data_IF_967719537421
#
_entry.id   IF_967719537421
#
_cell.length_a   1.000
_cell.length_b   1.000
_cell.length_c   1.000
_cell.angle_alpha   90.00
_cell.angle_beta   90.00
_cell.angle_gamma   90.00
#
_symmetry.space_group_name_H-M   'P 1'
#
loop_
_entity.id
_entity.type
_entity.pdbx_description
1 polymer ?
#
# COMPACT_ATOMS: atom_id res chain seq x y z
N UNK A 1 17.97 6.74 -5.74
CA UNK A 1 16.58 5.60 -5.88
C UNK A 1 15.85 5.78 -4.80
N UNK A 2 15.00 5.34 -4.34
CA UNK A 2 14.41 5.37 -2.94
C UNK A 2 14.32 3.78 -3.06
N UNK A 3 14.72 2.92 -2.14
CA UNK A 3 14.33 1.82 -1.55
C UNK A 3 13.19 1.71 -1.01
N UNK A 4 11.79 1.56 -1.69
CA UNK A 4 10.63 0.95 -1.16
C UNK A 4 10.38 -0.02 -0.25
N UNK A 5 11.24 -1.13 -0.53
CA UNK A 5 11.23 -2.43 0.63
C UNK A 5 11.82 -2.46 1.83
N UNK A 6 11.87 -0.60 2.03
CA UNK A 6 12.37 -0.33 3.76
C UNK A 6 11.13 0.62 3.88
N UNK A 7 11.35 0.86 5.43
CA UNK A 7 10.88 2.55 5.49
C UNK A 7 11.69 3.49 6.10
N UNK A 8 13.00 3.13 5.47
CA UNK A 8 13.75 4.55 6.09
C UNK A 8 13.54 5.60 5.14
N UNK A 9 13.09 5.22 4.02
CA UNK A 9 12.56 6.95 3.22
C UNK A 9 11.47 7.93 4.16
N UNK A 10 10.44 7.79 4.91
CA UNK A 10 9.43 8.03 5.63
C UNK A 10 10.23 8.96 6.81
N UNK A 11 11.07 8.59 7.11
CA UNK A 11 12.02 9.21 8.53
C UNK A 11 12.48 10.43 7.59
N UNK A 12 12.74 10.30 5.87
CA UNK A 12 13.31 11.93 5.74
C UNK A 12 11.98 12.96 4.73
N UNK A 13 11.03 12.13 4.78
CA UNK A 13 10.05 12.39 3.94
C UNK A 13 8.92 13.46 4.05
N UNK A 14 7.57 13.72 3.37
CA UNK A 14 7.06 14.73 4.56
C UNK A 14 6.25 14.34 5.86
N UNK A 15 5.51 15.74 6.18
CA UNK A 15 5.11 15.31 7.88
C UNK A 15 4.68 14.06 8.40
N UNK A 16 3.56 14.23 7.46
CA UNK A 16 2.78 12.76 7.72
C UNK A 16 3.60 11.25 7.27
N UNK A 17 4.14 11.28 6.44
CA UNK A 17 5.23 9.87 6.11
C UNK A 17 6.27 10.44 7.60
N UNK A 18 6.38 10.95 8.17
CA UNK A 18 7.37 11.09 9.29
C UNK A 18 6.64 10.37 10.79
N UNK A 19 5.23 11.03 10.85
CA UNK A 19 4.13 10.75 12.00
C UNK A 19 4.03 9.26 11.07
N UNK A 20 3.31 8.96 10.47
CA UNK A 20 3.53 6.87 9.64
C UNK A 20 4.38 6.37 9.98
N UNK A 21 5.67 6.73 10.18
CA UNK A 21 7.04 6.08 10.24
C UNK A 21 7.29 5.65 11.78
N UNK A 22 6.82 7.10 12.45
CA UNK A 22 6.68 6.64 14.17
C UNK A 22 5.72 5.97 14.53
N UNK A 23 4.64 6.27 14.06
CA UNK A 23 3.22 5.13 14.69
C UNK A 23 3.61 3.55 14.15
N UNK A 24 3.88 3.65 13.06
CA UNK A 24 4.62 1.96 12.54
C UNK A 24 5.79 1.24 13.66
N UNK A 25 6.82 2.31 13.74
CA UNK A 25 7.63 1.53 14.60
C UNK A 25 7.30 1.39 15.70
N UNK A 26 6.83 2.25 16.31
CA UNK A 26 6.21 2.08 18.28
C UNK A 26 5.50 1.26 18.06
N UNK A 27 4.55 0.26 17.27
CA UNK A 27 3.84 -0.41 17.48
C UNK A 27 4.76 -1.99 16.56
N UNK A 28 5.51 -1.65 16.33
CA UNK A 28 6.54 -2.77 15.81
C UNK A 28 5.88 -3.24 14.84
N UNK A 29 5.22 -3.01 13.75
CA UNK A 29 3.94 -3.35 13.09
C UNK A 29 5.09 -4.61 11.82
N UNK A 30 5.82 -3.88 11.23
CA UNK A 30 6.92 -4.22 10.34
C UNK A 30 7.57 -5.28 11.42
N UNK A 31 8.14 -5.29 12.48
CA UNK A 31 8.93 -6.34 12.87
C UNK A 31 8.10 -7.32 13.20
N UNK A 32 6.75 -7.66 13.55
CA UNK A 32 5.92 -8.66 14.07
C UNK A 32 5.53 -9.04 12.17
N UNK A 33 5.27 -8.54 11.38
CA UNK A 33 5.52 -9.03 10.20
C UNK A 33 6.38 -9.64 8.99
N UNK A 34 7.51 -9.34 9.66
CA UNK A 34 8.88 -9.64 9.32
C UNK A 34 9.04 -11.00 8.39
N UNK A 35 8.56 -11.84 8.53
CA UNK A 35 8.79 -13.37 8.23
C UNK A 35 7.38 -13.30 7.13
N UNK A 36 7.13 -12.24 6.29
CA UNK A 36 5.87 -12.40 5.74
C UNK A 36 6.47 -10.77 4.67
N UNK A 37 7.90 -10.85 4.62
CA UNK A 37 7.93 -9.58 4.05
C UNK A 37 7.27 -8.41 3.33
N UNK A 38 7.31 -7.38 4.42
CA UNK A 38 6.43 -6.80 4.44
C UNK A 38 6.71 -5.28 3.54
N UNK A 39 5.63 -5.23 2.61
CA UNK A 39 6.55 -3.37 2.38
C UNK A 39 4.73 -2.86 2.59
N UNK A 40 5.08 -1.60 2.86
CA UNK A 40 4.10 -0.18 2.46
C UNK A 40 3.88 0.04 1.05
N UNK A 41 2.91 -0.39 0.56
CA UNK A 41 2.58 0.39 -0.90
C UNK A 41 2.01 1.13 -0.84
N UNK A 42 1.07 1.69 -2.02
CA UNK A 42 -0.37 2.55 -2.32
C UNK A 42 0.58 4.11 -2.59
N UNK A 43 -0.53 4.72 -1.79
CA UNK A 43 0.18 6.03 -2.20
C UNK A 43 0.57 7.02 -0.84
N UNK A 44 0.71 6.13 0.31
CA UNK A 44 2.02 7.15 0.88
C UNK A 44 2.86 7.14 0.71
N UNK A 45 3.78 6.02 0.26
CA UNK A 45 5.16 5.94 -0.14
C UNK A 45 5.39 7.22 -1.10
N UNK A 46 4.43 7.42 -2.49
CA UNK A 46 5.06 7.85 -3.43
C UNK A 46 4.47 9.85 -3.24
N UNK A 47 3.81 9.72 -1.93
CA UNK A 47 3.20 10.78 -1.95
C UNK A 47 2.09 11.58 -2.31
N UNK A 48 1.57 11.07 -2.80
CA UNK A 48 0.04 11.11 -3.42
C UNK A 48 -1.34 10.50 -2.52
N UNK A 49 -1.39 10.83 -1.47
CA UNK A 49 -2.53 10.48 -0.48
C UNK A 49 -3.10 11.11 -0.35
N UNK A 50 -4.33 10.94 0.41
CA UNK A 50 -5.70 12.03 0.89
C UNK A 50 -5.74 11.65 2.06
N UNK A 51 -6.46 12.45 2.92
CA UNK A 51 -6.86 12.61 4.25
C UNK A 51 -7.25 10.80 4.86
N UNK A 52 -8.29 10.42 4.05
CA UNK A 52 -8.71 9.08 4.18
C UNK A 52 -7.72 7.57 3.68
N UNK A 53 -6.52 8.12 3.19
CA UNK A 53 -5.92 7.00 2.28
C UNK A 53 -5.61 5.76 3.71
N UNK A 54 -5.61 4.96 3.96
CA UNK A 54 -5.14 3.99 3.87
C UNK A 54 -3.89 3.54 4.43
N UNK A 55 -3.21 2.53 5.03
CA UNK A 55 -1.50 2.41 5.33
C UNK A 55 -1.61 0.82 4.66
N UNK A 56 -1.42 0.33 3.25
CA UNK A 56 -1.19 -0.43 2.61
C UNK A 56 0.06 -1.48 2.76
N UNK A 57 0.08 -2.32 3.62
CA UNK A 57 0.95 -3.37 3.60
C UNK A 57 0.81 -4.82 3.40
N UNK A 58 1.58 -5.18 2.04
CA UNK A 58 1.28 -6.36 1.17
C UNK A 58 2.62 -7.08 2.33
N UNK A 59 2.12 -7.96 2.00
CA UNK A 59 3.00 -9.51 2.44
C UNK A 59 2.53 -10.51 1.72
N UNK A 60 3.92 -11.58 1.74
CA UNK A 60 3.93 -12.49 0.88
C UNK A 60 3.51 -14.19 2.10
N UNK A 61 2.64 -14.40 1.75
CA UNK A 61 1.76 -15.42 2.49
C UNK A 61 1.31 -16.50 1.73
N UNK A 62 2.09 -17.65 2.16
CA UNK A 62 1.96 -19.04 1.57
C UNK A 62 0.80 -19.56 2.31
N UNK A 63 0.16 -19.73 3.49
CA UNK A 63 -0.71 -20.59 3.98
C UNK A 63 -1.52 -19.39 4.90
N UNK A 64 -2.62 -19.00 3.80
CA UNK A 64 -3.88 -17.86 4.71
C UNK A 64 -4.27 -18.23 5.62
N UNK A 65 -4.59 -19.53 5.83
CA UNK A 65 -4.94 -20.15 7.57
C UNK A 65 -3.84 -19.88 8.58
N UNK A 66 -2.97 -20.25 8.51
CA UNK A 66 -1.79 -20.24 9.33
C UNK A 66 -1.55 -18.23 8.91
N UNK A 67 -1.61 -17.79 8.36
CA UNK A 67 -1.38 -16.10 8.45
C UNK A 67 -2.43 -15.54 9.44
N UNK A 68 -3.75 -16.39 9.10
CA UNK A 68 -5.44 -15.57 9.73
C UNK A 68 -4.70 -15.77 11.67
N UNK A 69 -4.40 -17.09 11.94
CA UNK A 69 -3.89 -17.42 13.24
C UNK A 69 -2.90 -16.17 13.57
N UNK A 70 -2.17 -16.31 13.01
CA UNK A 70 -0.95 -15.19 13.22
C UNK A 70 -1.38 -13.73 13.50
N UNK A 71 -2.39 -13.60 12.30
CA UNK A 71 -2.76 -11.61 12.46
C UNK A 71 -3.58 -11.89 14.03
N UNK A 72 -4.43 -12.66 14.30
CA UNK A 72 -5.65 -12.44 14.78
C UNK A 72 -4.84 -12.67 16.66
N UNK A 73 -3.16 -13.50 16.47
CA UNK A 73 -2.53 -13.25 17.84
C UNK A 73 -1.86 -12.51 18.53
N UNK A 74 -1.07 -11.94 16.99
CA UNK A 74 -0.16 -10.89 16.93
C UNK A 74 -0.89 -9.31 17.46
N UNK A 75 -1.93 -9.64 16.82
CA UNK A 75 -2.66 -7.82 16.50
C UNK A 75 -4.47 -7.96 17.77
N UNK A 76 -3.64 -9.24 18.59
CA UNK A 76 -4.90 -9.07 19.53
C UNK A 76 -5.70 -8.05 20.34
N UNK A 77 -5.14 -7.13 20.59
CA UNK A 77 -5.71 -5.88 21.58
C UNK A 77 -6.22 -4.97 20.66
N UNK A 78 -6.57 -5.04 19.27
CA UNK A 78 -6.83 -4.38 17.39
C UNK A 78 -8.40 -4.87 16.77
N UNK A 79 -9.44 -4.23 16.95
CA UNK A 79 -10.70 -4.98 16.59
C UNK A 79 -10.43 -5.54 14.40
N UNK A 80 -10.12 -6.38 15.08
CA UNK A 80 -9.62 -6.98 13.45
C UNK A 80 -10.98 -7.43 12.82
N UNK A 81 -10.73 -6.97 11.41
CA UNK A 81 -11.49 -7.46 10.09
C UNK A 81 -11.06 -8.20 9.17
N UNK A 82 -11.02 -9.42 9.05
CA UNK A 82 -10.46 -10.41 8.66
C UNK A 82 -10.97 -11.00 7.48
N UNK A 83 -10.70 -11.12 5.90
CA UNK A 83 -11.97 -11.40 4.60
C UNK A 83 -10.17 -12.08 4.18
N UNK A 84 -11.18 -13.46 3.55
CA UNK A 84 -10.26 -14.40 2.32
C UNK A 84 -11.05 -14.55 1.52
N UNK A 85 -10.60 -13.95 0.19
CA UNK A 85 -10.86 -13.97 -1.10
C UNK A 85 -10.42 -14.62 -1.94
N UNK A 86 -11.22 -14.99 -3.15
CA UNK A 86 -10.22 -15.43 -4.58
C UNK A 86 -9.82 -13.99 -5.54
N UNK A 87 -8.73 -13.80 -5.98
CA UNK A 87 -8.29 -13.01 -6.99
C UNK A 87 -8.18 -13.72 -8.03
N UNK A 88 -8.43 -13.85 -9.55
CA UNK A 88 -7.99 -14.47 -10.59
C UNK A 88 -7.48 -16.42 -10.03
N UNK A 89 -8.24 -16.95 -9.46
CA UNK A 89 -8.06 -18.14 -8.94
C UNK A 89 -6.76 -18.44 -7.70
N UNK A 90 -6.81 -16.96 -7.60
CA UNK A 90 -5.43 -17.45 -6.03
C UNK A 90 -6.43 -16.39 -4.86
N UNK A 91 -6.76 -17.24 -4.14
CA UNK A 91 -6.61 -16.83 -2.37
C UNK A 91 -5.71 -15.70 -2.15
N UNK A 92 -6.44 -14.70 -1.73
CA UNK A 92 -5.79 -13.44 -0.90
C UNK A 92 -6.35 -13.37 0.34
N UNK A 93 -5.69 -12.67 1.20
CA UNK A 93 -6.42 -12.63 2.86
C UNK A 93 -6.20 -10.69 2.79
N UNK A 94 -7.10 -10.27 3.67
CA UNK A 94 -7.32 -8.77 3.39
C UNK A 94 -7.64 -8.93 5.43
N UNK A 95 -7.00 -7.88 5.99
CA UNK A 95 -6.92 -7.70 7.29
C UNK A 95 -7.01 -6.03 7.65
N UNK A 96 -8.26 -5.51 8.37
CA UNK A 96 -8.16 -4.15 8.27
C UNK A 96 -8.24 -4.05 9.87
N UNK A 97 -7.95 -3.19 10.79
CA UNK A 97 -7.84 -2.54 11.72
C UNK A 97 -7.51 -0.65 12.13
N UNK A 98 -8.06 -0.30 13.22
CA UNK A 98 -7.40 0.96 13.29
C UNK A 98 -6.23 0.90 14.25
N UNK A 99 -5.25 1.96 13.80
CA UNK A 99 -3.97 2.48 14.24
C UNK A 99 -4.25 3.65 15.08
N UNK A 100 -4.35 3.77 15.86
CA UNK A 100 -4.43 5.46 16.05
C UNK A 100 -5.63 6.04 15.49
N UNK A 101 -5.21 7.29 14.26
CA UNK A 101 -5.49 7.65 13.37
C UNK A 101 -5.64 7.02 11.96
N UNK A 102 -4.76 6.15 11.92
CA UNK A 102 -4.88 5.62 10.84
C UNK A 102 -5.44 4.36 10.67
N UNK A 103 -6.37 3.86 8.93
CA UNK A 103 -6.69 2.65 8.42
C UNK A 103 -5.60 1.90 8.51
N UNK A 104 -5.20 0.71 8.88
CA UNK A 104 -4.02 -0.04 8.55
C UNK A 104 -5.21 -0.91 7.50
N UNK A 105 -4.70 -1.60 6.74
CA UNK A 105 -4.94 -3.04 5.42
C UNK A 105 -3.70 -3.67 5.25
N UNK A 106 -3.61 -5.07 6.07
CA UNK A 106 -2.69 -6.27 5.78
C UNK A 106 -3.15 -6.84 4.52
N UNK A 107 -2.33 -6.98 3.48
CA UNK A 107 -2.71 -7.73 2.15
C UNK A 107 -2.08 -8.78 2.04
N UNK A 108 -2.55 -9.95 2.01
CA UNK A 108 -1.73 -11.16 2.34
C UNK A 108 -1.85 -12.34 0.90
N UNK A 109 -1.19 -12.37 0.09
CA UNK A 109 -0.94 -13.15 -1.19
C UNK A 109 0.64 -13.54 -1.27
N UNK A 110 0.15 -15.28 -2.29
CA UNK A 110 1.44 -16.65 -1.99
C UNK A 110 1.96 -16.04 -3.31
N UNK A 111 2.96 -14.68 -3.22
CA UNK A 111 3.69 -14.25 -4.25
C UNK A 111 4.39 -12.93 -3.76
N UNK A 112 5.91 -12.90 -4.02
CA UNK A 112 7.19 -12.00 -3.86
C UNK A 112 6.55 -11.03 -3.62
N UNK A 113 6.79 -10.27 -2.08
CA UNK A 113 5.64 -8.77 -2.15
C UNK A 113 6.45 -7.98 -3.70
N UNK A 114 7.79 -8.15 -3.59
CA UNK A 114 7.61 -6.83 -4.83
C UNK A 114 7.68 -7.49 -6.46
N UNK A 115 6.63 -8.57 -6.64
CA UNK A 115 6.05 -8.89 -8.02
C UNK A 115 4.23 -8.97 -7.48
N UNK A 116 4.09 -8.02 -6.40
CA UNK A 116 2.28 -7.67 -6.26
C UNK A 116 2.15 -6.83 -6.87
N UNK A 117 0.88 -6.89 -7.62
CA UNK A 117 0.58 -5.55 -8.43
C UNK A 117 0.34 -4.20 -7.57
N UNK A 118 0.41 -4.58 -6.39
CA UNK A 118 0.13 -2.88 -4.95
C UNK A 118 1.52 -2.61 -5.56
N UNK A 119 2.73 -3.41 -5.19
CA UNK A 119 4.11 -2.66 -5.42
C UNK A 119 4.33 -2.08 -6.99
N UNK A 120 3.88 -3.34 -7.74
CA UNK A 120 4.38 -2.56 -9.24
C UNK A 120 3.77 -1.65 -10.00
N UNK A 121 2.29 -1.29 -9.54
CA UNK A 121 1.53 0.00 -9.70
C UNK A 121 1.96 1.20 -9.10
N UNK A 122 2.87 1.23 -7.27
CA UNK A 122 3.52 2.08 -6.97
C UNK A 122 4.31 2.02 -7.59
N UNK A 123 5.16 1.78 -8.46
CA UNK A 123 6.59 2.24 -8.70
C UNK A 123 6.94 2.48 -10.03
N UNK A 124 5.46 2.24 -11.02
CA UNK A 124 5.32 2.72 -12.09
C UNK A 124 4.35 4.41 -11.80
N UNK A 125 3.82 4.24 -11.21
CA UNK A 125 2.83 5.43 -10.62
C UNK A 125 3.93 6.63 -10.00
N UNK A 126 4.91 6.01 -9.23
CA UNK A 126 6.37 6.62 -8.97
C UNK A 126 7.29 7.15 -9.55
N UNK A 127 7.37 6.77 -10.68
CA UNK A 127 8.16 6.83 -12.62
C UNK A 127 7.69 7.67 -12.86
N UNK A 128 6.21 7.44 -13.14
CA UNK A 128 5.16 8.63 -14.20
C UNK A 128 5.64 10.06 -13.16
N UNK A 129 4.96 9.73 -11.76
CA UNK A 129 5.32 10.85 -10.68
C UNK A 129 6.85 12.17 -11.03
N UNK A 130 7.67 10.91 -11.27
CA UNK A 130 9.42 11.63 -11.22
C UNK A 130 9.41 12.24 -12.90
N UNK A 131 8.27 11.95 -13.81
CA UNK A 131 9.06 12.35 -14.91
C UNK A 131 8.17 13.56 -15.44
N UNK A 132 6.61 13.43 -14.69
CA UNK A 132 5.50 14.85 -15.20
C UNK A 132 5.67 15.68 -14.22
N UNK A 133 6.54 15.58 -13.05
CA UNK A 133 6.75 16.85 -11.96
C UNK A 133 5.72 17.00 -11.37
N UNK A 134 5.63 17.86 -10.57
CA UNK A 134 5.00 18.33 -9.54
C UNK A 134 3.19 18.94 -9.77
N UNK A 135 2.95 19.36 -10.71
CA UNK A 135 1.89 20.24 -11.49
C UNK A 135 1.06 19.02 -11.52
N UNK A 136 1.67 18.06 -12.37
CA UNK A 136 0.83 16.55 -12.91
C UNK A 136 0.68 15.61 -11.50
N UNK A 137 1.24 15.68 -9.91
CA UNK A 137 1.42 14.90 -9.42
C UNK A 137 0.06 15.89 -8.36
N UNK A 138 0.01 17.07 -8.86
CA UNK A 138 -0.88 17.66 -7.60
C UNK A 138 -2.41 17.52 -8.66
N UNK A 139 -2.39 17.21 -9.84
CA UNK A 139 -4.12 16.76 -10.75
C UNK A 139 -4.03 15.43 -9.98
N UNK A 140 -3.06 14.72 -10.35
CA UNK A 140 -4.05 13.43 -9.72
C UNK A 140 -4.32 13.59 -7.53
N UNK A 141 -3.65 14.19 -7.20
CA UNK A 141 -4.20 14.33 -5.47
C UNK A 141 -5.58 15.41 -5.58
N UNK A 142 -5.77 16.03 -6.41
CA UNK A 142 -6.86 16.77 -6.54
C UNK A 142 -8.27 16.27 -7.35
N UNK A 143 -7.96 14.92 -8.11
CA UNK A 143 -8.61 13.85 -8.65
C UNK A 143 -8.99 12.89 -7.78
N UNK A 144 -8.17 12.50 -6.83
CA UNK A 144 -8.46 11.47 -5.48
C UNK A 144 -9.25 12.21 -4.43
N UNK A 145 -9.01 13.57 -4.26
CA UNK A 145 -9.76 14.61 -3.39
C UNK A 145 -11.61 14.42 -3.80
N UNK A 146 -11.93 13.93 -5.46
CA UNK A 146 -13.03 14.05 -5.97
C UNK A 146 -13.86 12.63 -5.73
N UNK A 147 -12.79 11.50 -4.97
CA UNK A 147 -13.03 10.48 -5.05
C UNK A 147 -12.65 9.62 -6.13
N UNK A 148 -11.93 9.57 -6.58
CA UNK A 148 -11.71 9.03 -8.29
C UNK A 148 -10.37 7.82 -7.45
N UNK A 149 -10.20 6.87 -8.11
CA UNK A 149 -9.39 5.47 -7.16
C UNK A 149 -7.92 6.18 -8.15
N UNK A 150 -6.81 5.76 -7.63
CA UNK A 150 -5.68 6.28 -8.34
C UNK A 150 -5.36 5.87 -9.50
N UNK A 151 -5.53 5.08 -9.93
CA UNK A 151 -5.24 3.68 -11.59
C UNK A 151 -6.05 5.22 -12.25
N UNK A 152 -7.30 5.43 -11.64
CA UNK A 152 -8.41 5.52 -12.76
C UNK A 152 -7.95 7.46 -13.13
N UNK A 153 -7.08 7.72 -11.75
CA UNK A 153 -7.03 9.24 -12.09
C UNK A 153 -5.77 9.50 -13.12
N UNK A 154 -4.47 8.30 -12.72
CA UNK A 154 -3.71 8.06 -13.74
C UNK A 154 -3.86 7.90 -14.85
N UNK A 155 -4.98 7.49 -15.64
CA UNK A 155 -5.46 6.88 -16.33
C UNK A 155 -6.41 7.84 -17.22
N UNK A 156 -6.90 8.46 -16.54
CA UNK A 156 -7.25 9.57 -16.74
C UNK A 156 -6.44 11.01 -17.90
N UNK A 157 -5.43 10.79 -16.76
CA UNK A 157 -4.43 12.20 -17.21
C UNK A 157 -3.42 11.55 -18.77
N UNK A 158 -3.41 10.57 -18.51
CA UNK A 158 -2.69 9.86 -19.62
C UNK A 158 -2.89 9.03 -20.41
N UNK A 159 -4.39 9.20 -20.39
CA UNK A 159 -5.40 9.09 -21.92
C UNK A 159 -5.49 7.30 -21.81
N UNK A 160 -4.84 6.27 -20.90
CA UNK A 160 -4.95 4.90 -20.76
C UNK A 160 -6.41 4.11 -21.15
N UNK A 161 -6.81 3.43 -21.86
CA UNK A 161 -7.79 2.83 -22.11
C UNK A 161 -7.92 1.63 -20.89
N UNK A 162 -7.36 1.04 -20.53
CA UNK A 162 -7.58 0.08 -19.00
C UNK A 162 -6.08 0.67 -17.83
N UNK A 163 -6.27 1.66 -17.83
CA UNK A 163 -5.43 2.12 -16.29
C UNK A 163 -4.89 0.57 -15.58
N UNK A 164 -5.27 0.01 -14.75
CA UNK A 164 -5.07 -1.10 -14.53
C UNK A 164 -4.08 -2.36 -15.16
N UNK A 165 -4.45 -2.31 -16.14
CA UNK A 165 -3.56 -3.22 -17.15
C UNK A 165 -2.13 -2.13 -17.67
N UNK A 166 -2.13 -1.24 -17.73
CA UNK A 166 -1.80 -0.38 -18.65
C UNK A 166 -0.50 0.68 -18.06
N UNK A 167 -0.89 1.14 -16.64
CA UNK A 167 0.02 1.58 -16.05
C UNK A 167 1.56 0.36 -15.76
N UNK A 168 1.33 -1.12 -15.40
CA UNK A 168 2.25 -2.27 -14.90
C UNK A 168 3.27 -1.95 -16.74
N UNK A 169 2.86 -1.57 -17.77
CA UNK A 169 3.79 -1.38 -19.03
C UNK A 169 4.82 -0.36 -19.01
N UNK A 170 4.73 0.44 -18.00
CA UNK A 170 5.59 1.65 -17.56
C UNK A 170 6.85 1.56 -16.64
#
# INVERSE_FOLDING_TARGET
>A
MIDFTKLDYLKIGNERQRIIYEVLTKYKIFDILKNYSPILAGTIPIEIDIEESDLDIICEVKDKVEFEKFLIQAFKDFDLNIEIFKINNEKSLVCNFKLEEFSIEIFGQNKPTTQQNAYLHMIAEYKILQEKGEKFKQKIIDLKKQGMKTEQAFGMLLHLENPYEDLLKF
#
